data_IF_127492844418
#
_entry.id   IF_127492844418
#
_cell.length_a   1.000
_cell.length_b   1.000
_cell.length_c   1.000
_cell.angle_alpha   90.00
_cell.angle_beta   90.00
_cell.angle_gamma   90.00
#
_symmetry.space_group_name_H-M   'P 1'
#
loop_
_entity.id
_entity.type
_entity.pdbx_description
1 polymer ?
#
# COMPACT_ATOMS: atom_id res chain seq x y z
N UNK A 1 13.27 -21.09 22.53
CA UNK A 1 11.77 -21.74 21.98
C UNK A 1 11.65 -21.56 20.54
N UNK A 2 11.76 -22.36 19.14
CA UNK A 2 11.45 -21.81 17.91
C UNK A 2 9.89 -21.49 18.03
N UNK A 3 10.00 -20.23 16.78
CA UNK A 3 8.81 -19.52 16.07
C UNK A 3 8.24 -20.62 15.44
N UNK A 4 6.52 -20.66 15.58
CA UNK A 4 5.75 -21.53 15.34
C UNK A 4 5.99 -21.23 13.82
N UNK A 5 5.73 -20.34 12.91
CA UNK A 5 5.58 -20.09 11.82
C UNK A 5 7.07 -20.58 11.31
N UNK A 6 7.97 -21.00 11.70
CA UNK A 6 9.56 -21.12 11.24
C UNK A 6 9.46 -22.51 11.05
N UNK A 7 8.70 -23.27 11.88
CA UNK A 7 8.40 -24.59 11.43
C UNK A 7 7.30 -25.06 11.06
N UNK A 8 6.40 -24.35 10.78
CA UNK A 8 5.37 -24.87 9.71
C UNK A 8 5.82 -24.75 8.22
N UNK A 9 7.21 -23.95 8.12
CA UNK A 9 7.52 -23.60 6.87
C UNK A 9 8.76 -24.90 6.71
N UNK A 10 9.32 -24.86 7.51
CA UNK A 10 10.35 -26.30 7.86
C UNK A 10 9.34 -27.63 7.18
N UNK A 11 8.50 -27.53 7.99
CA UNK A 11 8.20 -29.14 7.33
C UNK A 11 7.16 -28.55 5.84
N UNK A 12 6.30 -27.68 5.87
CA UNK A 12 5.98 -27.66 4.47
C UNK A 12 7.16 -27.88 3.18
N UNK A 13 8.39 -27.49 3.65
CA UNK A 13 9.46 -27.16 2.52
C UNK A 13 9.85 -28.65 3.11
N UNK A 14 10.31 -29.46 3.97
CA UNK A 14 10.32 -31.41 3.89
C UNK A 14 9.36 -31.76 3.61
N UNK A 15 8.34 -31.84 3.23
CA UNK A 15 7.22 -32.33 2.54
C UNK A 15 7.62 -32.01 0.98
N UNK A 16 7.95 -30.92 0.40
CA UNK A 16 8.06 -30.66 -1.06
C UNK A 16 9.75 -31.37 -1.04
N UNK A 17 10.39 -31.44 -0.23
CA UNK A 17 11.89 -32.52 -0.71
C UNK A 17 11.76 -33.56 -0.99
N UNK A 18 10.55 -34.31 -0.65
CA UNK A 18 10.13 -36.16 -0.64
C UNK A 18 9.89 -36.01 -2.16
N UNK A 19 9.54 -34.87 -3.70
CA UNK A 19 8.98 -34.95 -4.18
C UNK A 19 9.56 -34.56 -5.77
N UNK A 20 10.60 -33.05 -5.37
CA UNK A 20 10.99 -32.18 -6.10
C UNK A 20 12.34 -32.39 -5.69
N UNK A 21 13.61 -31.74 -6.39
CA UNK A 21 14.79 -31.64 -5.71
C UNK A 21 15.11 -29.88 -5.37
N UNK A 22 15.26 -29.72 -3.91
CA UNK A 22 15.74 -28.53 -3.65
C UNK A 22 16.86 -28.25 -3.58
N UNK A 23 17.37 -27.01 -4.38
CA UNK A 23 18.49 -26.33 -3.82
C UNK A 23 18.51 -24.98 -2.93
N UNK A 24 18.56 -25.09 -1.75
CA UNK A 24 19.13 -24.28 -0.67
C UNK A 24 19.85 -23.22 -1.19
N UNK A 25 19.52 -21.94 -0.08
CA UNK A 25 20.21 -20.33 -0.62
C UNK A 25 21.43 -20.59 0.15
N UNK A 26 22.47 -20.56 -0.39
CA UNK A 26 23.95 -20.48 -0.20
C UNK A 26 23.82 -19.75 1.27
N UNK A 27 24.41 -20.05 2.55
CA UNK A 27 24.20 -19.52 4.09
C UNK A 27 23.20 -19.24 4.51
N UNK A 28 22.00 -20.17 3.76
CA UNK A 28 20.93 -20.08 4.22
C UNK A 28 20.45 -19.07 3.88
N UNK A 29 18.73 -19.15 4.70
CA UNK A 29 17.86 -18.02 4.32
C UNK A 29 18.16 -16.31 4.03
N UNK A 30 18.35 -15.69 3.18
CA UNK A 30 18.95 -14.11 3.11
C UNK A 30 17.75 -13.81 2.93
N UNK A 31 17.48 -12.20 4.00
CA UNK A 31 16.38 -11.40 4.12
C UNK A 31 16.60 -10.34 2.99
N UNK A 32 15.70 -10.17 1.85
CA UNK A 32 15.56 -8.94 0.96
C UNK A 32 15.17 -7.84 1.57
N UNK A 33 16.17 -6.81 1.30
CA UNK A 33 15.92 -5.31 1.43
C UNK A 33 14.97 -5.03 0.60
N UNK A 34 13.61 -4.30 1.19
CA UNK A 34 12.65 -3.46 0.11
C UNK A 34 13.43 -2.26 -0.71
N UNK A 35 13.43 -2.66 -1.83
CA UNK A 35 13.96 -1.31 -2.62
C UNK A 35 12.70 0.08 -2.19
N UNK A 36 13.46 1.46 -2.36
CA UNK A 36 12.82 2.52 -2.12
C UNK A 36 12.02 2.88 -3.37
N UNK A 37 12.12 2.12 -4.74
CA UNK A 37 10.92 2.44 -5.32
C UNK A 37 9.99 1.45 -5.21
N UNK A 38 9.72 0.43 -4.17
CA UNK A 38 9.31 -0.63 -4.56
C UNK A 38 7.28 -0.53 -4.72
N UNK A 39 6.85 0.47 -4.21
CA UNK A 39 5.72 1.43 -4.17
C UNK A 39 5.39 1.40 -5.38
N UNK A 40 6.13 2.82 -6.37
CA UNK A 40 6.58 2.92 -7.50
C UNK A 40 6.08 2.01 -8.76
N UNK A 41 7.13 1.29 -8.28
CA UNK A 41 7.01 -0.13 -9.19
C UNK A 41 5.46 -0.84 -9.20
N UNK A 42 5.17 -1.42 -7.99
CA UNK A 42 3.74 -1.91 -7.89
C UNK A 42 2.34 -1.31 -8.07
N UNK A 43 2.60 -0.05 -8.31
CA UNK A 43 1.55 0.76 -8.81
C UNK A 43 1.26 0.94 -10.09
N UNK A 44 2.68 0.97 -10.95
CA UNK A 44 3.34 0.89 -12.39
C UNK A 44 2.60 -0.70 -12.75
N UNK A 45 2.80 -1.93 -11.91
CA UNK A 45 2.30 -2.70 -12.84
C UNK A 45 0.97 -2.74 -12.86
N UNK A 46 -0.03 -2.38 -11.70
CA UNK A 46 -0.94 -2.78 -11.35
C UNK A 46 -2.18 -1.62 -11.73
N UNK A 47 -1.16 -0.38 -12.11
CA UNK A 47 -2.03 0.35 -12.49
C UNK A 47 -2.19 0.68 -13.94
N UNK A 48 -1.44 0.05 -14.46
CA UNK A 48 -1.35 -0.59 -16.20
C UNK A 48 -0.64 0.29 -16.91
N UNK A 49 -1.50 0.57 -18.35
CA UNK A 49 -0.90 1.76 -19.05
C UNK A 49 -2.07 3.11 -18.86
N UNK A 50 -2.64 3.07 -17.81
CA UNK A 50 -3.11 4.33 -17.25
C UNK A 50 -2.35 5.56 -17.33
N UNK A 51 -2.22 6.03 -18.19
CA UNK A 51 -1.30 7.54 -17.89
C UNK A 51 -2.11 8.89 -17.97
N UNK A 52 -3.05 8.82 -18.24
CA UNK A 52 -3.73 9.72 -18.38
C UNK A 52 -5.12 10.07 -17.53
N UNK A 53 -5.03 10.55 -16.93
CA UNK A 53 -6.13 11.10 -15.63
C UNK A 53 -6.81 12.59 -16.21
N UNK A 54 -8.33 12.51 -15.97
CA UNK A 54 -9.00 13.18 -16.66
C UNK A 54 -9.32 14.61 -15.09
N UNK A 55 -9.14 15.45 -15.31
CA UNK A 55 -9.05 16.77 -14.35
C UNK A 55 -10.90 17.11 -14.31
N UNK A 56 -10.94 18.11 -12.98
CA UNK A 56 -12.16 18.51 -12.48
C UNK A 56 -13.13 17.53 -12.90
N UNK A 57 -12.40 16.30 -11.39
CA UNK A 57 -13.49 15.46 -11.09
C UNK A 57 -13.69 15.91 -9.44
N UNK A 58 -14.17 16.92 -9.26
CA UNK A 58 -14.70 17.86 -8.24
C UNK A 58 -16.08 19.35 -8.22
N UNK A 59 -16.37 19.64 -7.88
CA UNK A 59 -17.82 20.11 -8.23
C UNK A 59 -17.77 22.01 -8.36
N UNK A 60 -16.42 22.21 -8.06
CA UNK A 60 -15.89 23.49 -7.94
C UNK A 60 -14.57 23.69 -8.78
N UNK A 61 -13.88 23.04 -9.39
CA UNK A 61 -12.43 23.29 -9.72
C UNK A 61 -12.15 24.31 -10.59
N UNK A 62 -12.15 25.23 -10.25
CA UNK A 62 -11.21 26.54 -10.97
C UNK A 62 -9.79 26.76 -10.96
N UNK A 63 -9.14 26.62 -10.48
CA UNK A 63 -8.08 26.47 -10.18
C UNK A 63 -6.92 24.93 -9.40
N UNK A 64 -5.92 24.95 -10.51
CA UNK A 64 -5.62 23.76 -10.55
C UNK A 64 -4.74 23.60 -9.06
N UNK A 65 -4.71 24.29 -8.33
CA UNK A 65 -3.92 24.71 -7.44
C UNK A 65 -4.55 25.38 -6.08
N UNK A 66 -5.22 24.82 -5.33
CA UNK A 66 -5.70 25.29 -4.18
C UNK A 66 -5.22 25.14 -2.43
N UNK A 67 -5.75 26.52 -1.83
CA UNK A 67 -5.04 26.62 -1.11
C UNK A 67 -6.22 26.13 0.17
N UNK A 68 -5.36 25.13 1.22
CA UNK A 68 -5.79 24.61 2.41
C UNK A 68 -5.76 25.21 3.68
N UNK A 69 -6.70 24.64 4.13
CA UNK A 69 -6.77 25.30 5.95
C UNK A 69 -6.67 23.88 6.70
N UNK A 70 -5.30 23.71 7.61
CA UNK A 70 -5.43 22.84 8.49
C UNK A 70 -6.45 22.47 9.43
N UNK A 71 -7.38 21.57 9.39
CA UNK A 71 -8.47 21.64 10.14
C UNK A 71 -7.85 20.52 11.85
N UNK A 72 -7.29 20.84 12.72
CA UNK A 72 -7.08 20.65 13.64
C UNK A 72 -7.83 19.27 14.02
N UNK A 73 -7.13 18.27 14.74
CA UNK A 73 -8.01 17.47 15.78
C UNK A 73 -9.12 17.72 16.82
N UNK A 74 -8.83 18.74 17.39
CA UNK A 74 -8.91 19.88 18.62
C UNK A 74 -10.51 20.23 18.19
N UNK A 75 -10.69 20.85 16.58
CA UNK A 75 -11.85 21.03 16.03
C UNK A 75 -12.73 20.35 15.20
N UNK A 76 -11.91 19.70 14.64
CA UNK A 76 -12.78 17.96 14.12
C UNK A 76 -12.00 17.08 13.93
N UNK A 77 -12.09 15.69 14.78
CA UNK A 77 -11.27 14.17 14.64
C UNK A 77 -11.47 13.71 13.77
N UNK A 78 -11.62 13.97 12.46
CA UNK A 78 -11.83 12.96 11.99
C UNK A 78 -11.20 11.46 11.38
N UNK A 79 -9.77 11.53 11.07
CA UNK A 79 -8.81 10.66 11.21
C UNK A 79 -8.69 9.95 12.43
N UNK A 80 -9.52 8.66 12.53
CA UNK A 80 -9.25 8.14 14.14
C UNK A 80 -8.50 6.54 13.80
N UNK A 81 -9.10 6.27 12.81
CA UNK A 81 -7.93 5.64 12.61
C UNK A 81 -6.93 4.99 11.04
N UNK A 82 -5.74 4.50 11.76
CA UNK A 82 -4.64 4.43 10.56
C UNK A 82 -4.25 3.46 10.53
N UNK A 83 -4.22 2.89 9.36
CA UNK A 83 -3.88 1.22 8.76
C UNK A 83 -2.52 1.57 8.04
N UNK A 84 -1.72 0.07 8.39
CA UNK A 84 -0.16 0.06 7.77
C UNK A 84 -0.26 -1.00 7.67
N UNK A 85 0.84 -1.43 6.57
CA UNK A 85 1.32 -3.04 6.34
C UNK A 85 2.55 -2.95 6.54
N UNK A 86 3.57 -3.97 7.06
CA UNK A 86 4.68 -4.40 6.71
C UNK A 86 4.71 -5.53 6.12
N UNK A 87 5.88 -5.93 5.40
CA UNK A 87 6.44 -7.29 4.75
C UNK A 87 8.02 -7.27 5.08
N UNK A 88 8.22 -9.06 5.16
CA UNK A 88 9.95 -9.08 5.24
C UNK A 88 9.83 -10.59 3.99
N UNK A 89 10.41 -10.61 3.70
CA UNK A 89 11.14 -11.56 3.01
C UNK A 89 12.33 -12.23 2.99
N UNK A 90 12.41 -13.57 2.34
CA UNK A 90 13.52 -14.24 2.81
C UNK A 90 13.48 -15.19 1.61
N UNK A 91 14.48 -15.04 0.83
CA UNK A 91 14.80 -16.45 -0.27
C UNK A 91 15.70 -17.66 0.10
N UNK A 92 14.57 -18.90 0.06
CA UNK A 92 15.05 -20.09 0.94
C UNK A 92 15.67 -20.91 -0.10
N UNK A 93 15.35 -20.84 -1.23
CA UNK A 93 16.06 -21.80 -2.60
C UNK A 93 15.72 -21.90 -3.93
N UNK A 94 15.34 -22.94 -4.43
CA UNK A 94 15.34 -23.26 -5.88
C UNK A 94 14.36 -24.31 -5.71
N UNK A 95 13.34 -24.80 -6.34
CA UNK A 95 12.72 -26.00 -6.49
C UNK A 95 13.32 -26.05 -7.98
N UNK A 96 13.29 -27.57 -8.03
CA UNK A 96 13.85 -28.27 -9.35
C UNK A 96 12.80 -28.92 -10.08
N UNK A 97 12.26 -29.38 -10.76
CA UNK A 97 11.16 -30.55 -10.91
C UNK A 97 11.32 -30.68 -12.53
N UNK A 98 12.38 -31.73 -13.11
CA UNK A 98 12.83 -31.91 -14.46
C UNK A 98 13.47 -31.00 -15.13
N UNK A 99 13.06 -30.25 -16.57
CA UNK A 99 13.59 -29.19 -17.00
C UNK A 99 13.00 -28.01 -16.03
N UNK A 100 12.23 -27.59 -15.19
CA UNK A 100 11.94 -26.45 -14.20
C UNK A 100 12.12 -26.26 -13.52
N UNK A 101 12.40 -25.26 -12.83
CA UNK A 101 12.92 -24.32 -11.91
C UNK A 101 12.24 -22.88 -11.30
N UNK A 102 11.62 -23.01 -10.25
CA UNK A 102 11.16 -21.69 -9.54
C UNK A 102 11.72 -21.76 -8.20
N UNK A 103 11.73 -20.30 -7.99
CA UNK A 103 11.98 -19.72 -6.52
C UNK A 103 11.28 -19.82 -5.15
N UNK A 104 11.47 -20.27 -4.32
CA UNK A 104 10.57 -20.24 -2.93
C UNK A 104 11.06 -19.45 -1.91
N UNK A 105 10.21 -18.54 -1.55
CA UNK A 105 9.96 -17.21 -1.04
C UNK A 105 9.46 -17.73 0.23
N UNK A 106 10.01 -17.26 1.45
CA UNK A 106 9.10 -17.26 2.27
C UNK A 106 8.86 -15.78 2.80
N UNK A 107 7.82 -15.08 3.12
CA UNK A 107 7.19 -13.74 3.42
C UNK A 107 6.43 -13.64 4.83
N UNK A 108 6.64 -12.89 6.10
CA UNK A 108 6.05 -12.22 6.49
C UNK A 108 5.15 -11.05 6.49
N UNK A 109 4.07 -11.32 6.82
CA UNK A 109 3.19 -9.86 6.33
C UNK A 109 2.49 -9.50 7.44
N UNK A 110 2.68 -8.53 8.22
CA UNK A 110 2.54 -8.36 9.51
C UNK A 110 1.26 -6.64 8.67
N UNK A 111 0.12 -6.78 9.63
CA UNK A 111 -1.18 -5.98 9.26
C UNK A 111 -1.28 -5.00 10.63
N UNK A 112 -1.16 -3.76 10.83
CA UNK A 112 -1.92 -2.82 11.88
C UNK A 112 -2.84 -1.93 11.72
N UNK A 113 -3.68 -1.92 12.44
CA UNK A 113 -4.96 -0.54 12.80
C UNK A 113 -4.82 -0.36 14.18
N UNK A 114 -4.26 1.38 14.38
CA UNK A 114 -4.03 2.23 15.33
C UNK A 114 -5.41 2.65 15.54
N UNK A 115 -5.98 2.72 16.43
CA UNK A 115 -6.66 3.99 17.03
C UNK A 115 -6.32 5.28 17.66
N UNK A 116 -6.25 6.65 17.40
CA UNK A 116 -6.14 7.63 17.96
C UNK A 116 -7.38 8.56 18.79
N UNK A 117 -6.79 8.93 20.45
CA UNK A 117 -7.60 9.38 20.80
C UNK A 117 -7.72 10.62 20.36
N UNK A 118 -8.61 11.55 21.30
CA UNK A 118 -8.82 13.06 20.70
C UNK A 118 -7.76 13.98 21.87
N UNK A 119 -7.22 13.42 22.56
CA UNK A 119 -5.88 13.98 23.19
C UNK A 119 -4.64 13.72 22.24
N UNK A 120 -4.82 12.47 21.01
CA UNK A 120 -3.78 12.53 20.75
C UNK A 120 -2.82 11.21 20.74
N UNK A 121 -3.33 10.55 21.90
CA UNK A 121 -2.82 9.34 22.35
C UNK A 121 -2.97 8.09 21.49
N UNK A 122 -1.85 7.19 21.13
CA UNK A 122 -2.38 6.01 19.86
C UNK A 122 -3.10 4.37 20.70
N UNK A 123 -3.52 3.76 20.41
CA UNK A 123 -3.39 2.21 20.73
C UNK A 123 -3.49 1.15 19.11
N UNK A 124 -3.04 -0.15 19.38
CA UNK A 124 -3.22 -0.54 18.65
C UNK A 124 -4.48 -1.46 18.58
N UNK A 125 -5.74 -1.61 17.70
CA UNK A 125 -6.94 -1.96 17.87
C UNK A 125 -6.34 -3.25 17.04
N UNK A 126 -5.96 -3.61 16.39
CA UNK A 126 -5.71 -4.80 15.78
C UNK A 126 -4.46 -5.01 15.12
N UNK A 127 -3.94 -6.38 15.41
CA UNK A 127 -2.58 -6.84 14.64
C UNK A 127 -2.77 -7.93 14.29
N UNK A 128 -2.19 -8.71 13.10
CA UNK A 128 -2.34 -9.83 12.08
C UNK A 128 -0.61 -9.68 11.83
N UNK A 129 -0.49 -10.92 12.04
CA UNK A 129 0.71 -11.35 10.70
C UNK A 129 0.95 -12.69 10.54
N UNK A 130 0.87 -12.80 9.53
CA UNK A 130 0.68 -13.92 8.22
C UNK A 130 1.98 -14.60 7.80
N UNK A 131 2.21 -15.82 7.87
CA UNK A 131 3.01 -16.15 6.72
C UNK A 131 2.57 -16.42 5.46
N UNK A 132 3.82 -16.28 4.68
CA UNK A 132 3.62 -16.56 3.11
C UNK A 132 4.69 -17.06 2.38
N UNK A 133 4.25 -18.48 1.76
CA UNK A 133 5.32 -19.10 0.73
C UNK A 133 5.16 -18.66 -0.89
N UNK A 134 5.98 -17.98 -1.37
CA UNK A 134 5.43 -17.75 -2.77
C UNK A 134 6.28 -18.35 -3.80
N UNK A 135 5.99 -18.67 -4.66
CA UNK A 135 6.95 -19.72 -5.98
C UNK A 135 5.80 -19.32 -7.08
N UNK A 136 6.51 -19.54 -8.22
CA UNK A 136 5.61 -20.02 -9.37
C UNK A 136 4.57 -21.35 -9.59
N UNK A 137 3.77 -21.44 -9.37
CA UNK A 137 2.80 -22.68 -9.39
C UNK A 137 3.11 -23.10 -10.62
N UNK A 138 2.92 -22.63 -11.50
CA UNK A 138 2.88 -23.66 -13.47
C UNK A 138 4.14 -24.14 -13.32
N UNK A 139 5.10 -23.49 -12.56
CA UNK A 139 6.66 -24.24 -13.10
C UNK A 139 6.57 -25.52 -12.39
N UNK A 140 5.74 -26.07 -11.51
CA UNK A 140 5.91 -27.13 -10.81
C UNK A 140 4.47 -28.30 -10.97
N UNK A 141 4.25 -29.46 -11.08
CA UNK A 141 3.27 -30.24 -11.59
C UNK A 141 2.12 -30.26 -10.48
N UNK A 142 0.65 -30.72 -11.02
CA UNK A 142 -0.32 -30.24 -10.07
C UNK A 142 -0.10 -31.36 -9.01
N UNK A 143 0.59 -32.50 -8.73
CA UNK A 143 0.51 -33.41 -7.82
C UNK A 143 1.85 -32.53 -6.44
N UNK A 144 2.64 -31.48 -7.00
CA UNK A 144 3.51 -31.34 -6.44
C UNK A 144 2.76 -29.64 -5.49
N UNK A 145 1.71 -29.35 -6.66
CA UNK A 145 0.53 -27.83 -5.91
C UNK A 145 0.16 -28.44 -4.72
N UNK A 146 -0.75 -29.45 -5.43
CA UNK A 146 -1.38 -29.98 -3.89
C UNK A 146 -0.94 -30.28 -3.02
N UNK A 147 0.28 -31.05 -2.99
CA UNK A 147 0.90 -31.29 -1.74
C UNK A 147 1.47 -29.95 -0.88
N UNK A 148 1.62 -28.89 -1.74
CA UNK A 148 2.02 -27.48 -1.17
C UNK A 148 0.90 -26.97 -0.59
N UNK A 149 0.31 -27.01 -1.47
CA UNK A 149 -1.52 -26.23 -0.75
C UNK A 149 -1.86 -27.04 0.75
N UNK A 150 -1.85 -28.16 0.40
CA UNK A 150 -2.08 -28.82 1.35
C UNK A 150 -1.61 -28.70 2.82
N UNK A 151 -0.03 -28.88 2.60
CA UNK A 151 1.04 -28.41 3.60
C UNK A 151 0.71 -27.57 4.02
N UNK A 152 0.82 -26.63 3.13
CA UNK A 152 0.97 -25.09 3.73
C UNK A 152 0.04 -24.54 4.30
N UNK A 153 -1.31 -25.32 3.89
CA UNK A 153 -2.86 -24.45 4.54
C UNK A 153 -3.07 -25.58 5.98
N UNK A 154 -2.30 -26.73 6.11
CA UNK A 154 -2.27 -27.26 7.62
C UNK A 154 -1.49 -26.84 8.74
N UNK A 155 -0.47 -25.90 8.20
CA UNK A 155 0.32 -25.34 9.19
C UNK A 155 0.16 -23.85 9.26
N UNK A 156 -1.19 -22.92 8.36
CA UNK A 156 -1.69 -21.64 8.64
C UNK A 156 -0.51 -20.77 7.88
N UNK A 157 0.09 -21.31 6.41
CA UNK A 157 0.91 -20.44 5.61
C UNK A 157 -0.31 -20.41 4.33
N UNK A 158 -0.08 -19.29 3.92
CA UNK A 158 -0.34 -19.14 2.89
C UNK A 158 0.07 -19.04 1.64
N UNK A 159 -0.17 -19.61 0.52
CA UNK A 159 0.32 -19.77 -0.65
C UNK A 159 0.44 -18.77 -1.90
N UNK A 160 1.33 -17.84 -2.48
CA UNK A 160 1.11 -17.17 -3.36
C UNK A 160 1.45 -17.65 -4.64
N UNK A 161 0.72 -17.50 -6.07
CA UNK A 161 1.39 -17.74 -6.63
C UNK A 161 1.79 -16.66 -7.65
N UNK A 162 3.36 -16.81 -7.74
CA UNK A 162 4.31 -15.93 -8.54
C UNK A 162 3.57 -15.51 -10.01
N UNK A 163 3.55 -16.32 -10.63
CA UNK A 163 3.24 -16.65 -11.88
C UNK A 163 1.70 -15.72 -12.62
N UNK A 164 0.92 -15.47 -11.70
CA UNK A 164 -0.62 -14.63 -12.15
C UNK A 164 -0.62 -13.22 -12.40
N UNK A 165 0.70 -12.37 -12.53
CA UNK A 165 1.04 -11.40 -12.88
C UNK A 165 1.67 -11.47 -14.08
N UNK A 166 0.65 -12.10 -15.27
CA UNK A 166 1.25 -11.80 -16.70
C UNK A 166 1.46 -10.38 -16.98
N UNK A 167 3.13 -10.58 -17.26
CA UNK A 167 3.48 -9.94 -18.53
C UNK A 167 4.99 -10.86 -18.26
N UNK A 168 5.34 -12.06 -19.34
CA UNK A 168 6.00 -12.98 -19.72
C UNK A 168 7.14 -11.62 -20.62
N UNK A 169 8.08 -11.64 -19.39
CA UNK A 169 9.28 -11.05 -20.14
C UNK A 169 9.91 -12.44 -20.44
N UNK A 170 10.61 -12.68 -21.64
CA UNK A 170 10.98 -13.86 -22.22
C UNK A 170 12.67 -13.69 -21.78
N UNK A 171 12.67 -13.72 -19.99
CA UNK A 171 14.54 -13.81 -19.87
C UNK A 171 14.51 -15.44 -19.11
N UNK A 172 15.28 -16.21 -19.47
CA UNK A 172 15.51 -17.46 -19.28
C UNK A 172 16.52 -17.55 -17.89
N UNK A 173 16.41 -16.80 -16.63
CA UNK A 173 16.44 -16.86 -15.46
C UNK A 173 15.83 -17.21 -14.38
N UNK A 174 15.16 -18.01 -14.33
CA UNK A 174 14.43 -18.18 -13.01
C UNK A 174 15.10 -17.46 -11.36
N UNK A 175 15.80 -17.01 -11.53
CA UNK A 175 16.36 -16.57 -10.35
C UNK A 175 16.08 -15.15 -10.10
N UNK A 176 15.10 -14.63 -10.63
CA UNK A 176 14.29 -13.16 -10.90
C UNK A 176 13.33 -13.69 -11.60
N UNK A 177 12.00 -14.24 -11.15
CA UNK A 177 10.50 -13.76 -10.93
C UNK A 177 10.44 -12.29 -11.60
N UNK A 178 9.79 -12.02 -12.04
CA UNK A 178 10.56 -10.49 -12.55
C UNK A 178 9.72 -9.51 -11.64
N UNK A 179 11.14 -8.99 -10.67
CA UNK A 179 11.04 -8.18 -9.87
C UNK A 179 9.39 -7.77 -9.16
N UNK A 180 8.78 -7.23 -10.35
CA UNK A 180 7.27 -6.71 -10.26
C UNK A 180 6.47 -8.02 -9.90
N UNK A 181 6.50 -8.71 -10.72
CA UNK A 181 5.82 -9.82 -10.30
C UNK A 181 5.88 -10.47 -8.48
N UNK A 182 6.75 -10.50 -7.79
CA UNK A 182 6.93 -10.69 -6.48
C UNK A 182 6.58 -9.54 -5.69
N UNK A 183 6.84 -8.79 -6.32
CA UNK A 183 6.66 -7.33 -5.45
C UNK A 183 5.10 -6.89 -5.49
N UNK A 184 4.67 -6.89 -6.21
CA UNK A 184 3.08 -7.07 -6.78
C UNK A 184 2.12 -7.85 -5.69
N UNK A 185 2.67 -9.47 -5.96
CA UNK A 185 2.07 -10.17 -4.89
C UNK A 185 2.62 -9.77 -3.24
N UNK A 186 3.49 -9.96 -2.92
CA UNK A 186 3.82 -9.16 -1.47
C UNK A 186 2.77 -7.81 -1.32
N UNK A 187 2.73 -6.75 -1.91
CA UNK A 187 2.60 -5.91 -1.62
C UNK A 187 0.56 -5.86 -1.74
N UNK A 188 0.36 -6.83 -2.68
CA UNK A 188 -1.16 -7.51 -2.73
C UNK A 188 -1.42 -7.89 -1.66
N UNK A 189 -0.52 -9.04 -1.21
CA UNK A 189 -0.79 -9.61 0.19
C UNK A 189 -0.67 -8.65 1.40
N UNK A 190 0.05 -7.88 1.29
CA UNK A 190 0.47 -6.40 2.62
C UNK A 190 -1.34 -5.57 2.84
N UNK A 191 -1.71 -5.08 1.09
CA UNK A 191 -2.75 -4.51 0.98
C UNK A 191 -4.04 -5.18 1.40
N UNK A 192 -3.95 -6.56 0.91
CA UNK A 192 -5.46 -7.47 1.48
C UNK A 192 -5.08 -7.84 3.20
N UNK A 193 -4.04 -8.04 3.90
CA UNK A 193 -3.50 -8.24 4.88
C UNK A 193 -4.11 -6.99 5.34
N UNK A 194 -4.40 -6.15 5.05
CA UNK A 194 -4.04 -4.43 6.46
C UNK A 194 -5.94 -3.60 5.99
N UNK A 195 -6.20 -4.49 4.77
CA UNK A 195 -7.79 -4.38 4.55
C UNK A 195 -8.34 -5.62 5.22
N UNK A 196 -8.00 -6.19 5.30
CA UNK A 196 -8.28 -7.84 5.93
C UNK A 196 -8.75 -7.28 7.62
N UNK A 197 -7.51 -6.82 8.40
CA UNK A 197 -6.92 -6.26 9.54
C UNK A 197 -8.25 -5.18 9.74
N UNK A 198 -8.56 -4.78 8.63
CA UNK A 198 -9.38 -3.38 8.39
C UNK A 198 -10.79 -4.04 8.40
N UNK A 199 -11.26 -5.42 8.12
CA UNK A 199 -12.57 -5.77 7.57
C UNK A 199 -13.62 -5.22 8.80
N UNK A 200 -14.61 -4.45 7.78
CA UNK A 200 -15.69 -3.82 8.62
C UNK A 200 -16.41 -4.33 8.96
N UNK A 201 -16.54 -5.55 9.77
CA UNK A 201 -17.75 -6.09 10.71
C UNK A 201 -17.80 -6.15 12.05
N UNK A 202 -17.07 -5.33 12.43
CA UNK A 202 -16.41 -5.04 13.78
C UNK A 202 -17.26 -4.40 14.45
N UNK A 203 -17.71 -3.88 15.42
CA UNK A 203 -18.71 -3.19 16.51
C UNK A 203 -18.09 -1.57 16.54
N UNK A 204 -16.49 -1.80 16.62
CA UNK A 204 -16.03 -0.29 16.16
C UNK A 204 -16.03 0.36 15.25
N UNK A 205 -16.53 -0.72 13.88
CA UNK A 205 -16.48 -0.22 12.39
C UNK A 205 -17.95 0.29 12.37
N UNK A 206 -18.81 -0.43 12.96
CA UNK A 206 -20.15 0.43 13.11
C UNK A 206 -20.49 1.20 14.10
N UNK A 207 -19.25 1.29 14.85
CA UNK A 207 -19.76 3.13 15.33
C UNK A 207 -19.33 4.22 14.78
N UNK A 208 -17.92 3.64 14.05
CA UNK A 208 -17.35 4.48 13.37
C UNK A 208 -18.40 5.16 12.01
N UNK A 209 -18.96 4.75 11.71
CA UNK A 209 -19.78 4.47 10.60
C UNK A 209 -21.29 5.20 11.00
N UNK A 210 -21.76 5.26 12.08
CA UNK A 210 -22.89 5.98 12.60
C UNK A 210 -22.26 7.26 13.15
N UNK A 211 -20.96 7.39 13.04
CA UNK A 211 -20.58 8.63 13.56
C UNK A 211 -19.94 9.46 12.84
N UNK A 212 -19.66 9.29 11.15
CA UNK A 212 -19.28 9.88 10.33
C UNK A 212 -17.68 9.75 10.12
N UNK A 213 -16.75 9.35 11.25
CA UNK A 213 -15.51 9.07 10.97
C UNK A 213 -14.94 8.10 10.02
N UNK A 214 -13.86 8.44 9.54
CA UNK A 214 -12.69 7.73 8.88
C UNK A 214 -11.62 7.13 9.06
N UNK A 215 -11.04 6.41 7.98
CA UNK A 215 -10.24 5.18 8.49
C UNK A 215 -9.02 5.85 7.39
N UNK A 216 -7.55 6.33 7.80
CA UNK A 216 -6.65 6.45 6.71
C UNK A 216 -6.09 5.23 6.54
N UNK A 217 -5.88 4.57 5.28
CA UNK A 217 -4.95 3.54 4.90
C UNK A 217 -3.50 3.95 4.44
N UNK A 218 -2.59 3.30 4.74
CA UNK A 218 -1.43 3.85 4.21
C UNK A 218 -0.65 2.96 2.80
N UNK A 219 -1.78 3.31 1.72
CA UNK A 219 -1.65 2.23 0.65
C UNK A 219 -2.56 2.83 -0.58
N UNK A 220 -2.51 2.94 -1.46
CA UNK A 220 -2.93 3.03 -2.47
C UNK A 220 -4.47 2.37 -2.29
N UNK A 221 -5.83 3.08 -2.63
CA UNK A 221 -6.60 2.31 -2.13
C UNK A 221 -7.33 1.66 -3.53
N UNK A 222 -6.84 2.10 -4.50
CA UNK A 222 -6.78 1.09 -6.38
C UNK A 222 -6.11 -0.22 -6.23
N UNK A 223 -5.09 -0.53 -5.17
CA UNK A 223 -4.50 -1.92 -4.79
C UNK A 223 -5.21 -2.81 -3.92
N UNK A 224 -6.02 -2.53 -3.41
CA UNK A 224 -7.69 -3.12 -2.48
C UNK A 224 -8.05 -3.08 -3.50
N UNK A 225 -8.18 -4.70 -3.46
CA UNK A 225 -9.53 -5.66 -4.56
C UNK A 225 -11.04 -4.98 -3.56
N UNK A 226 -11.25 -3.58 -3.29
CA UNK A 226 -12.62 -3.44 -2.66
C UNK A 226 -13.59 -2.85 -3.77
N UNK A 227 -14.06 -3.43 -4.57
CA UNK A 227 -15.06 -2.96 -5.48
C UNK A 227 -15.84 -1.77 -4.99
N UNK A 228 -16.14 -1.09 -6.17
CA UNK A 228 -16.73 0.52 -5.75
C UNK A 228 -17.88 0.40 -5.49
N UNK A 229 -18.49 -1.36 -5.26
CA UNK A 229 -19.71 -1.20 -5.19
C UNK A 229 -19.84 -2.10 -3.55
N UNK A 230 -18.86 -1.91 -2.92
CA UNK A 230 -18.65 -2.18 -1.63
C UNK A 230 -19.05 -1.26 -0.76
N UNK A 231 -20.50 -1.10 -0.12
CA UNK A 231 -20.65 0.03 0.49
C UNK A 231 -19.76 0.59 2.40
N UNK A 232 -18.69 -0.80 2.42
CA UNK A 232 -17.62 -0.55 3.45
C UNK A 232 -16.36 0.10 2.82
N UNK A 233 -16.51 0.38 1.81
CA UNK A 233 -15.15 0.88 0.83
C UNK A 233 -15.14 2.44 0.72
N UNK A 234 -16.14 2.73 1.15
CA UNK A 234 -17.17 4.61 1.13
C UNK A 234 -16.01 5.17 2.44
N UNK A 235 -15.74 4.56 3.51
CA UNK A 235 -15.09 4.90 4.72
C UNK A 235 -13.38 5.02 4.97
N UNK A 236 -12.97 4.47 3.78
CA UNK A 236 -11.40 4.67 3.85
C UNK A 236 -10.46 5.32 2.51
N UNK A 237 -9.51 6.28 3.10
CA UNK A 237 -8.79 6.85 2.25
C UNK A 237 -7.59 6.12 2.15
N UNK A 238 -6.74 6.62 0.48
CA UNK A 238 -5.37 5.90 0.71
C UNK A 238 -4.45 7.12 0.88
N UNK A 239 -3.32 6.91 1.28
CA UNK A 239 -2.48 7.87 1.49
C UNK A 239 -1.27 7.22 0.71
N UNK A 240 -0.40 7.34 -0.15
CA UNK A 240 0.77 7.41 -0.98
C UNK A 240 1.15 7.95 -0.51
N UNK A 241 2.85 7.75 0.21
CA UNK A 241 3.99 8.75 0.18
C UNK A 241 4.87 8.60 -1.16
N UNK A 242 4.60 7.36 -1.58
CA UNK A 242 5.28 7.12 -2.73
C UNK A 242 4.87 6.79 -4.33
N UNK A 243 4.66 7.20 -5.13
CA UNK A 243 3.59 7.69 -6.25
C UNK A 243 4.60 7.00 -7.76
N UNK A 244 3.51 7.03 -8.63
CA UNK A 244 4.05 7.13 -10.08
C UNK A 244 4.41 8.53 -10.59
N UNK A 245 5.65 9.07 -11.24
CA UNK A 245 5.54 10.09 -12.04
C UNK A 245 5.80 10.49 -13.02
N UNK A 246 5.13 9.58 -14.02
CA UNK A 246 4.98 9.18 -14.99
C UNK A 246 3.52 9.81 -15.26
N UNK A 247 2.26 9.80 -14.76
CA UNK A 247 0.99 10.02 -15.02
C UNK A 247 1.10 11.59 -15.22
N UNK A 248 0.11 11.73 -16.50
CA UNK A 248 -0.28 13.16 -17.40
C UNK A 248 -1.83 13.42 -17.05
N UNK A 249 -2.01 14.72 -16.59
CA UNK A 249 -3.62 15.21 -16.39
C UNK A 249 -3.80 15.91 -17.24
N UNK A 250 -4.82 15.58 -17.58
CA UNK A 250 -5.81 16.18 -18.51
C UNK A 250 -6.66 17.63 -18.27
N UNK A 251 -5.68 18.45 -18.60
CA UNK A 251 -6.21 20.61 -18.36
C UNK A 251 -6.61 20.91 -18.89
N UNK A 252 -7.82 21.51 -18.83
CA UNK A 252 -8.48 22.98 -19.52
C UNK A 252 -9.14 22.28 -20.62
N UNK A 253 -9.62 23.45 -21.25
CA UNK A 253 -11.03 23.13 -22.25
C UNK A 253 -10.02 22.17 -23.66
N UNK A 254 -8.93 21.88 -23.44
CA UNK A 254 -8.49 20.82 -24.44
C UNK A 254 -8.25 19.55 -23.56
N UNK A 255 -8.81 19.18 -22.68
CA UNK A 255 -8.48 18.13 -21.66
C UNK A 255 -8.70 16.86 -22.72
N UNK A 256 -9.06 16.63 -24.58
CA UNK A 256 -8.78 15.96 -25.39
C UNK A 256 -7.52 15.74 -25.96
N UNK A 257 -6.72 17.08 -25.93
CA UNK A 257 -5.75 17.25 -26.26
C UNK A 257 -4.89 15.82 -25.49
N UNK A 258 -4.05 15.19 -27.13
CA UNK A 258 -3.11 13.98 -26.52
C UNK A 258 -2.08 14.57 -25.29
N UNK A 259 -1.06 15.78 -25.23
CA UNK A 259 -0.65 15.94 -24.12
C UNK A 259 -1.07 17.00 -22.85
N UNK A 260 -1.50 15.87 -22.00
CA UNK A 260 -1.35 15.76 -20.88
C UNK A 260 -0.42 16.79 -19.95
N UNK A 261 -0.25 17.40 -18.91
CA UNK A 261 0.64 17.94 -18.29
C UNK A 261 1.12 16.98 -17.02
N UNK A 262 2.45 16.88 -17.22
CA UNK A 262 3.10 15.64 -16.32
C UNK A 262 3.17 15.92 -14.89
N UNK A 263 2.86 15.26 -13.98
CA UNK A 263 3.23 15.16 -12.80
C UNK A 263 4.08 16.33 -12.11
N UNK A 264 5.12 16.16 -12.28
CA UNK A 264 6.29 16.87 -11.98
C UNK A 264 5.73 18.58 -12.09
N UNK A 265 5.59 18.99 -12.85
CA UNK A 265 4.77 20.23 -13.52
C UNK A 265 4.03 20.94 -13.19
N UNK A 266 3.05 19.94 -12.19
CA UNK A 266 1.70 20.23 -11.20
C UNK A 266 2.43 20.15 -10.21
N UNK A 267 3.41 19.33 -9.65
CA UNK A 267 3.82 19.59 -8.02
C UNK A 267 4.77 20.34 -8.00
N UNK A 268 5.66 20.90 -8.57
CA UNK A 268 6.22 22.42 -8.83
C UNK A 268 5.48 23.59 -8.72
N UNK A 269 4.47 23.79 -8.98
CA UNK A 269 3.24 24.73 -8.59
C UNK A 269 2.64 24.41 -7.69
N UNK A 270 2.74 23.37 -6.68
CA UNK A 270 1.77 23.43 -5.67
C UNK A 270 2.87 23.38 -4.24
N UNK A 271 1.94 24.87 -3.20
CA UNK A 271 2.70 25.66 -2.26
C UNK A 271 2.69 24.59 -1.08
N UNK A 272 3.37 25.13 0.08
CA UNK A 272 2.99 24.36 1.43
C UNK A 272 1.38 24.76 1.53
N UNK A 273 0.87 23.44 2.01
CA UNK A 273 -0.41 23.71 2.59
C UNK A 273 -1.49 24.01 1.15
N UNK A 274 -1.33 23.28 -0.34
CA UNK A 274 -1.91 22.91 -1.10
C UNK A 274 -2.23 21.89 -1.25
N UNK A 275 -3.40 21.68 -2.12
CA UNK A 275 -3.71 20.90 -2.64
C UNK A 275 -4.09 21.14 -4.16
N UNK A 276 -3.87 19.67 -5.44
CA UNK A 276 -4.09 20.02 -6.58
C UNK A 276 -6.01 19.62 -6.38
N UNK A 277 -6.43 20.33 -7.93
CA UNK A 277 -7.61 19.63 -8.57
C UNK A 277 -7.84 17.99 -8.21
N UNK A 278 -9.00 17.73 -7.77
CA UNK A 278 -9.33 16.24 -8.09
C UNK A 278 -8.90 16.08 -9.62
N UNK A 279 -8.42 14.81 -9.83
CA UNK A 279 -8.41 14.09 -10.75
C UNK A 279 -9.66 12.76 -10.96
N UNK A 280 -9.86 12.17 -12.08
CA UNK A 280 -10.62 10.82 -11.78
C UNK A 280 -9.56 9.78 -12.70
N UNK A 281 -9.37 8.88 -12.00
CA UNK A 281 -9.22 7.35 -12.13
C UNK A 281 -10.11 6.58 -12.57
N UNK A 282 -9.29 5.50 -13.56
CA UNK A 282 -10.57 3.90 -13.69
C UNK A 282 -12.02 4.34 -13.46
N UNK A 283 -12.01 5.38 -15.15
CA UNK A 283 -13.61 5.64 -15.30
C UNK A 283 -14.02 6.27 -14.29
N UNK A 284 -13.45 7.18 -13.42
CA UNK A 284 -13.92 8.04 -12.14
C UNK A 284 -14.10 7.37 -10.67
N UNK A 285 -14.14 5.89 -10.97
CA UNK A 285 -14.08 5.06 -9.57
C UNK A 285 -13.33 5.53 -8.50
N UNK A 286 -12.01 6.10 -8.95
CA UNK A 286 -11.42 6.86 -7.56
C UNK A 286 -10.95 8.19 -8.35
N UNK A 287 -11.74 9.20 -7.14
CA UNK A 287 -11.19 10.52 -7.14
C UNK A 287 -9.92 10.58 -6.79
N UNK A 288 -8.58 10.92 -7.03
CA UNK A 288 -7.21 11.05 -7.03
C UNK A 288 -6.76 12.67 -6.70
N UNK A 289 -6.49 13.11 -5.91
CA UNK A 289 -5.77 14.18 -5.61
C UNK A 289 -4.06 14.27 -4.80
N UNK A 290 -3.31 15.30 -4.98
CA UNK A 290 -1.94 15.70 -4.52
C UNK A 290 -2.07 17.04 -3.77
N UNK A 291 -1.96 16.42 -2.56
CA UNK A 291 -1.37 17.53 -1.14
C UNK A 291 -0.04 17.88 -0.88
N UNK A 292 0.32 18.97 -0.58
CA UNK A 292 1.64 19.26 0.02
C UNK A 292 1.50 20.06 1.46
N UNK A 293 1.74 18.72 2.19
CA UNK A 293 1.89 18.94 3.76
C UNK A 293 2.82 19.68 4.42
N UNK A 294 3.86 19.85 3.79
CA UNK A 294 5.64 20.40 4.53
C UNK A 294 5.82 21.90 4.27
N UNK A 295 6.84 22.04 4.62
CA UNK A 295 7.87 23.04 5.18
C UNK A 295 7.93 24.07 4.41
N UNK A 296 8.34 25.66 4.75
CA UNK A 296 8.07 26.44 3.58
C UNK A 296 9.44 26.20 2.79
N UNK A 297 9.12 26.87 1.41
CA UNK A 297 10.02 26.73 0.76
C UNK A 297 11.52 26.87 1.12
N UNK A 298 12.51 26.01 0.78
CA UNK A 298 13.52 26.31 1.13
C UNK A 298 14.46 25.57 2.84
N UNK A 299 13.81 24.22 3.29
CA UNK A 299 13.57 23.83 4.18
C UNK A 299 13.45 22.31 3.92
N UNK A 300 13.46 21.93 2.71
CA UNK A 300 13.42 20.74 1.95
C UNK A 300 14.40 20.30 0.82
N UNK A 301 14.96 19.16 1.57
CA UNK A 301 15.90 18.44 0.67
C UNK A 301 16.04 17.93 -0.70
N UNK A 302 14.08 17.87 -1.46
CA UNK A 302 13.64 17.18 -2.52
C UNK A 302 12.45 17.87 -2.64
N UNK A 303 12.39 18.78 -3.95
CA UNK A 303 10.68 19.20 -4.46
C UNK A 303 9.79 18.18 -4.20
N UNK A 304 9.76 17.32 -3.91
CA UNK A 304 8.34 16.20 -3.65
C UNK A 304 8.43 15.60 -2.06
N UNK A 305 9.33 16.34 -1.22
CA UNK A 305 9.49 15.14 0.15
C UNK A 305 8.29 16.73 0.77
N UNK A 306 7.20 15.70 1.04
CA UNK A 306 6.17 16.10 2.09
C UNK A 306 4.54 16.30 0.96
N UNK A 307 4.98 15.64 -0.10
CA UNK A 307 4.03 15.29 -1.23
C UNK A 307 3.19 14.22 -1.10
N UNK A 308 1.72 14.24 -0.52
CA UNK A 308 1.33 12.64 -0.80
C UNK A 308 -0.09 12.86 -1.66
N UNK A 309 -0.23 11.62 -2.55
CA UNK A 309 -1.21 11.01 -2.81
C UNK A 309 -2.61 10.74 -2.24
N UNK A 310 -3.28 11.19 -2.30
CA UNK A 310 -4.48 10.89 -1.37
C UNK A 310 -5.35 10.13 -2.39
N UNK A 311 -6.03 9.08 -2.23
CA UNK A 311 -7.02 8.15 -3.03
C UNK A 311 -8.37 7.98 -2.59
N UNK A 312 -9.73 8.73 -2.81
CA UNK A 312 -10.83 8.39 -2.58
C UNK A 312 -11.73 7.71 -3.46
N UNK A 313 -12.41 6.43 -3.17
CA UNK A 313 -13.36 5.47 -3.49
C UNK A 313 -14.43 6.10 -4.11
N UNK A 314 -14.65 6.57 -4.99
CA UNK A 314 -16.29 7.07 -5.54
C UNK A 314 -17.03 6.44 -6.62
N UNK A 315 -18.13 5.98 -5.80
CA UNK A 315 -19.11 4.76 -5.81
C UNK A 315 -19.69 5.49 -7.36
N UNK A 316 -19.96 7.18 -6.87
CA UNK A 316 -20.75 7.37 -7.62
C UNK A 316 -20.59 8.17 -9.26
N UNK A 317 -19.61 7.88 -9.54
CA UNK A 317 -18.71 7.92 -10.77
C UNK A 317 -18.98 9.37 -11.01
N UNK A 318 -19.69 10.08 -10.04
CA UNK A 318 -19.87 11.72 -10.22
C UNK A 318 -18.75 12.83 -9.52
N UNK A 319 -18.35 14.14 -10.39
CA UNK A 319 -17.48 14.68 -9.60
C UNK A 319 -17.96 14.55 -8.12
N UNK A 320 -16.82 14.99 -7.63
CA UNK A 320 -16.85 15.01 -5.53
C UNK A 320 -16.96 16.71 -5.30
N UNK A 321 -17.81 16.83 -4.10
CA UNK A 321 -18.04 17.81 -3.96
C UNK A 321 -16.39 18.41 -2.96
N UNK A 322 -16.30 19.99 -3.85
CA UNK A 322 -15.36 20.51 -3.14
C UNK A 322 -15.14 20.44 -1.87
N UNK A 323 -15.62 21.26 -1.29
CA UNK A 323 -15.81 21.46 0.18
C UNK A 323 -15.74 19.97 1.16
N UNK A 324 -16.12 18.69 0.77
CA UNK A 324 -16.05 17.63 1.51
C UNK A 324 -14.28 17.47 0.69
N UNK A 325 -13.88 17.87 -0.37
CA UNK A 325 -12.66 17.55 -0.41
C UNK A 325 -11.44 18.74 0.29
N UNK A 326 -11.70 19.92 0.53
CA UNK A 326 -10.95 20.60 1.22
C UNK A 326 -11.02 20.07 3.26
N UNK A 327 -12.45 19.64 3.38
CA UNK A 327 -12.24 19.03 4.73
C UNK A 327 -11.46 18.06 5.14
N UNK A 328 -11.54 16.68 4.16
CA UNK A 328 -10.33 15.72 4.38
C UNK A 328 -9.35 16.30 4.02
N UNK A 329 -8.78 17.09 3.26
CA UNK A 329 -7.32 17.46 3.06
C UNK A 329 -7.02 18.39 4.08
N UNK A 330 -7.49 19.10 4.42
CA UNK A 330 -7.77 19.83 5.57
C UNK A 330 -7.19 19.63 6.73
N UNK A 331 -8.07 18.23 7.19
CA UNK A 331 -8.40 17.29 8.50
C UNK A 331 -6.34 16.46 8.16
N UNK A 332 -6.36 16.35 6.81
CA UNK A 332 -5.59 15.02 6.88
C UNK A 332 -4.05 16.16 6.86
N UNK A 333 -3.90 17.22 6.45
CA UNK A 333 -2.44 18.25 6.77
C UNK A 333 -2.38 18.09 8.30
N UNK A 334 -3.14 17.76 9.07
CA UNK A 334 -3.38 18.55 10.25
C UNK A 334 -2.76 17.39 11.34
N UNK A 335 -2.75 16.16 10.85
CA UNK A 335 -2.06 14.83 11.17
C UNK A 335 -1.00 15.16 10.87
N UNK A 336 0.13 16.03 10.06
CA UNK A 336 1.19 16.14 9.94
C UNK A 336 2.46 16.06 10.88
N UNK A 337 2.36 16.19 12.21
CA UNK A 337 3.41 16.00 13.40
C UNK A 337 2.58 14.90 14.30
N UNK A 338 2.94 13.71 13.98
CA UNK A 338 2.49 12.74 14.01
C UNK A 338 3.31 12.15 14.83
N UNK A 339 4.35 12.49 16.08
CA UNK A 339 5.07 11.69 16.83
C UNK A 339 5.08 11.88 17.99
N UNK A 340 4.24 10.62 18.88
CA UNK A 340 3.92 10.74 20.24
C UNK A 340 5.15 10.96 21.22
N UNK A 341 6.94 11.22 20.54
CA UNK A 341 7.54 11.80 21.48
C UNK A 341 7.83 13.34 21.30
N UNK A 342 7.07 14.02 22.13
CA UNK A 342 7.21 15.49 22.36
C UNK A 342 8.67 16.17 22.04
N UNK A 343 9.72 15.56 21.83
CA UNK A 343 11.01 16.19 21.36
C UNK A 343 11.24 16.17 20.25
N UNK A 344 10.81 15.88 19.08
CA UNK A 344 12.29 16.07 18.16
C UNK A 344 11.71 17.28 17.20
N UNK A 345 12.63 18.37 17.17
CA UNK A 345 12.31 19.66 16.64
C UNK A 345 13.05 19.20 15.14
N UNK A 346 13.66 17.85 14.21
CA UNK A 346 13.65 17.35 13.57
C UNK A 346 13.21 17.46 12.52
N UNK A 347 12.42 18.41 11.14
CA UNK A 347 11.73 18.46 10.09
C UNK A 347 11.97 17.42 9.01
N UNK A 348 12.97 16.30 9.24
CA UNK A 348 13.30 15.20 8.49
C UNK A 348 12.79 13.51 8.34
N UNK A 349 11.58 14.13 9.39
CA UNK A 349 10.75 12.84 9.22
C UNK A 349 9.74 12.83 8.59
N UNK A 350 9.08 11.26 7.97
CA UNK A 350 7.90 11.76 7.42
C UNK A 350 6.86 12.09 7.46
N UNK A 351 5.61 13.79 7.74
CA UNK A 351 4.64 14.21 7.82
C UNK A 351 3.71 13.59 7.73
N UNK A 352 3.40 12.00 8.03
CA UNK A 352 2.21 10.78 8.42
C UNK A 352 2.47 9.79 9.37
N UNK A 353 2.01 9.50 10.30
CA UNK A 353 2.60 8.42 11.45
C UNK A 353 2.96 7.10 10.90
N UNK A 354 4.27 6.84 10.51
CA UNK A 354 5.09 5.87 10.07
C UNK A 354 5.47 4.76 11.30
N UNK A 355 4.74 5.67 12.55
CA UNK A 355 4.42 4.53 13.77
C UNK A 355 4.52 3.15 13.83
N UNK A 356 2.79 2.57 12.88
CA UNK A 356 2.60 1.37 12.88
C UNK A 356 3.68 1.00 11.74
N UNK A 357 3.98 1.48 10.98
CA UNK A 357 5.39 0.37 9.82
C UNK A 357 6.81 0.17 10.96
N UNK A 358 7.53 0.96 11.60
CA UNK A 358 8.39 0.52 12.55
C UNK A 358 8.30 0.02 13.79
N UNK A 359 7.45 0.24 14.39
CA UNK A 359 7.31 0.09 15.59
C UNK A 359 6.21 -1.06 16.10
N UNK A 360 5.18 -0.73 15.91
CA UNK A 360 4.32 -1.88 16.06
C UNK A 360 4.69 -2.96 15.67
N UNK A 361 4.37 -3.16 14.19
CA UNK A 361 4.62 -4.30 12.95
C UNK A 361 5.67 -5.01 12.94
N UNK A 362 6.90 -4.26 13.23
CA UNK A 362 8.44 -4.60 13.65
C UNK A 362 8.73 -5.65 14.61
N UNK A 363 8.04 -5.18 15.91
CA UNK A 363 8.18 -5.52 16.99
C UNK A 363 7.68 -6.69 17.47
N UNK A 364 6.60 -7.72 16.59
CA UNK A 364 6.51 -8.97 17.16
C UNK A 364 7.58 -10.08 15.58
N UNK A 365 7.91 -9.38 14.73
CA UNK A 365 9.07 -10.31 13.83
C UNK A 365 10.52 -10.32 14.04
N UNK A 366 10.74 -11.51 15.06
CA UNK A 366 11.89 -11.94 15.09
C UNK A 366 13.42 -10.98 15.06
N UNK A 367 13.77 -10.72 16.59
CA UNK A 367 14.81 -10.40 17.47
C UNK A 367 14.94 -11.80 17.57
N UNK A 368 16.62 -12.29 16.83
CA UNK A 368 17.29 -13.73 17.59
C UNK A 368 17.24 -13.69 19.17
#
# INVERSE_FOLDING_TARGET
>A
MTNPTIEAVREAMRALAKQVDVLPAVGGALQEEERPDADERVEQILGGNEKLFEANWETNAKDLCRPLQPIPRTQWHLYRYFQDGSYRSYFLGNLLEHDRETPVLFAQIGACQIERNDDGSVKPVRREVKPYLLLAMDAVSEGVQETLLQTAHAKGVEVVNLARNGRADPEPHARLAPAGAKQGALQNARVGGTVGAGAIDSPEQRRMARSGRLAAMFANVAESSMSANDPKSTRLIGVAKNFRKDPQFAVGRRARSRNGTALHRLLAKLDTWHRTTVFGAREGKVAVLVSCACAPKGQIDYPLMGVIKVELINPSKKPVDSALIDQLSGALIAERNATPHGVDRALARPPLPDFPRRTLCAKSSLEP
#
